data_IF_447781744477
#
_entry.id   IF_447781744477
#
_cell.length_a   1.000
_cell.length_b   1.000
_cell.length_c   1.000
_cell.angle_alpha   90.00
_cell.angle_beta   90.00
_cell.angle_gamma   90.00
#
_symmetry.space_group_name_H-M   'P 1'
#
loop_
_entity.id
_entity.type
_entity.pdbx_description
1 polymer ?
#
# COMPACT_ATOMS: atom_id res chain seq x y z
N UNK A 1 19.97 -10.00 -5.64
CA UNK A 1 19.49 -9.11 -5.51
C UNK A 1 18.81 -9.21 -3.77
N UNK A 2 19.22 -8.20 -3.38
CA UNK A 2 18.81 -8.20 -1.48
C UNK A 2 17.73 -6.98 -1.66
N UNK A 3 16.94 -7.55 -1.01
CA UNK A 3 15.75 -6.74 -0.53
C UNK A 3 14.97 -6.78 1.03
N UNK A 4 14.34 -5.47 1.32
CA UNK A 4 13.94 -5.49 2.82
C UNK A 4 12.77 -5.20 2.87
N UNK A 5 11.79 -5.30 3.70
CA UNK A 5 10.61 -5.04 3.79
C UNK A 5 10.24 -4.01 4.68
N UNK A 6 9.31 -2.90 4.80
CA UNK A 6 8.94 -2.63 5.88
C UNK A 6 7.53 -2.79 5.61
N UNK A 7 6.81 -2.99 6.99
CA UNK A 7 5.32 -3.09 7.05
C UNK A 7 4.85 -2.70 8.32
N UNK A 8 3.66 -2.69 8.62
CA UNK A 8 2.73 -2.56 9.55
C UNK A 8 2.54 -3.80 10.90
N UNK A 9 2.77 -3.93 11.89
CA UNK A 9 2.27 -4.86 12.30
C UNK A 9 0.81 -4.84 12.37
N UNK A 10 0.11 -6.43 12.43
CA UNK A 10 -0.87 -6.75 12.08
C UNK A 10 -1.35 -6.71 10.74
N UNK A 11 -0.73 -6.21 9.86
CA UNK A 11 -0.50 -6.34 8.44
C UNK A 11 -0.90 -7.24 7.77
N UNK A 12 -1.57 -8.82 7.91
CA UNK A 12 -1.25 -9.86 7.65
C UNK A 12 -0.88 -9.86 6.10
N UNK A 13 -1.18 -9.53 5.20
CA UNK A 13 -1.20 -9.51 3.79
C UNK A 13 0.38 -8.92 3.62
N UNK A 14 0.62 -7.88 4.19
CA UNK A 14 1.80 -7.36 4.16
C UNK A 14 2.98 -8.00 4.48
N UNK A 15 2.94 -8.28 5.91
CA UNK A 15 4.20 -9.00 6.69
C UNK A 15 3.88 -10.50 6.14
N UNK A 16 3.04 -10.93 6.05
CA UNK A 16 3.34 -12.68 5.96
C UNK A 16 3.69 -13.23 4.74
N UNK A 17 2.44 -12.50 3.57
CA UNK A 17 2.49 -12.66 1.83
C UNK A 17 3.30 -12.15 1.44
N UNK A 18 3.78 -10.29 1.54
CA UNK A 18 5.08 -10.04 0.89
C UNK A 18 6.26 -10.30 1.12
N UNK A 19 5.88 -10.82 2.46
CA UNK A 19 7.38 -11.15 2.62
C UNK A 19 7.89 -12.57 2.31
N UNK A 20 6.85 -13.36 2.28
CA UNK A 20 7.33 -15.02 1.33
C UNK A 20 7.46 -14.69 0.03
N UNK A 21 6.66 -14.40 -0.21
CA UNK A 21 6.85 -13.59 -2.04
C UNK A 21 7.88 -12.92 -2.08
N UNK A 22 8.20 -12.23 -1.61
CA UNK A 22 9.70 -11.17 -1.70
C UNK A 22 10.83 -12.55 -1.28
N UNK A 23 10.86 -13.37 -0.72
CA UNK A 23 11.70 -14.76 -0.55
C UNK A 23 11.74 -15.50 -1.43
N UNK A 24 10.83 -15.86 -2.42
CA UNK A 24 10.33 -16.46 -3.61
C UNK A 24 11.57 -16.85 -4.57
N UNK A 25 11.88 -15.00 -4.50
CA UNK A 25 12.65 -14.61 -5.55
C UNK A 25 13.83 -13.95 -5.29
N UNK A 26 14.15 -13.68 -4.41
CA UNK A 26 15.42 -12.73 -3.99
C UNK A 26 15.72 -13.33 -2.47
N UNK A 27 17.09 -12.50 -2.19
CA UNK A 27 17.56 -12.81 -0.33
C UNK A 27 16.74 -11.10 0.10
N UNK A 28 15.35 -12.28 0.76
CA UNK A 28 15.10 -11.22 1.62
C UNK A 28 15.92 -10.93 2.99
N UNK A 29 16.75 -9.73 2.88
CA UNK A 29 17.73 -10.09 4.25
C UNK A 29 17.25 -9.45 5.41
N UNK A 30 15.77 -8.41 5.65
CA UNK A 30 15.26 -8.14 6.83
C UNK A 30 14.02 -7.60 6.37
N UNK A 31 13.58 -7.57 7.80
CA UNK A 31 11.92 -6.90 7.37
C UNK A 31 11.94 -6.15 8.66
N UNK A 32 11.30 -4.57 8.59
CA UNK A 32 11.08 -3.53 9.87
C UNK A 32 9.68 -3.99 10.26
N UNK A 33 8.97 -4.18 11.59
CA UNK A 33 8.06 -4.57 11.63
C UNK A 33 7.68 -2.82 12.61
N UNK A 34 6.61 -1.94 12.16
CA UNK A 34 6.12 -1.03 12.70
C UNK A 34 5.34 -1.24 13.50
N UNK A 35 5.74 -1.03 15.01
CA UNK A 35 4.60 -0.86 16.01
C UNK A 35 4.21 0.31 16.51
N UNK A 36 3.00 0.78 15.80
CA UNK A 36 2.80 2.67 15.62
C UNK A 36 2.13 2.64 17.13
N UNK A 37 2.84 3.23 18.24
CA UNK A 37 2.13 4.19 19.78
C UNK A 37 0.41 4.44 19.68
N UNK A 38 -0.54 4.27 20.20
CA UNK A 38 -1.51 4.74 20.18
C UNK A 38 -1.69 6.63 20.11
N UNK A 39 -0.66 7.27 20.75
CA UNK A 39 -0.79 8.49 20.71
C UNK A 39 -0.49 8.94 19.17
N UNK A 40 -0.26 8.44 18.12
CA UNK A 40 -0.28 8.75 17.06
C UNK A 40 -1.52 9.15 16.32
N UNK A 41 -2.09 8.36 16.35
CA UNK A 41 -3.32 7.75 16.16
C UNK A 41 -4.31 8.99 16.95
N UNK A 42 -4.66 10.01 18.15
CA UNK A 42 -4.98 11.02 18.03
C UNK A 42 -4.35 12.11 17.26
N UNK A 43 -2.66 12.55 17.06
CA UNK A 43 -2.33 13.27 15.87
C UNK A 43 -2.79 13.38 14.76
N UNK A 44 -2.79 11.88 14.23
CA UNK A 44 -3.74 11.89 12.88
C UNK A 44 -5.02 12.16 12.77
N UNK A 45 -6.02 11.49 13.96
CA UNK A 45 -7.21 12.32 13.92
C UNK A 45 -7.25 14.11 14.02
N UNK A 46 -6.23 14.71 14.71
CA UNK A 46 -6.57 15.97 14.84
C UNK A 46 -6.23 16.63 13.82
N UNK A 47 -5.24 16.23 12.91
CA UNK A 47 -4.66 16.68 11.79
C UNK A 47 -6.15 16.83 10.59
N UNK A 48 -6.70 15.78 10.41
CA UNK A 48 -7.50 15.06 9.98
C UNK A 48 -8.74 15.87 9.80
N UNK A 49 -8.99 16.07 10.92
CA UNK A 49 -10.34 17.03 11.58
C UNK A 49 -10.13 18.41 11.06
N UNK A 50 -8.79 19.10 11.37
CA UNK A 50 -8.02 20.23 11.04
C UNK A 50 -8.69 20.17 9.45
N UNK A 51 -8.50 19.43 8.61
CA UNK A 51 -8.29 19.31 7.15
C UNK A 51 -9.41 19.48 6.78
N UNK A 52 -10.29 18.74 7.15
CA UNK A 52 -11.85 18.82 6.29
C UNK A 52 -12.20 19.09 7.12
N UNK A 53 -12.63 19.52 8.28
CA UNK A 53 -13.94 20.07 9.05
C UNK A 53 -14.11 18.91 10.10
N UNK A 54 -15.10 19.68 11.25
CA UNK A 54 -15.93 18.12 11.96
C UNK A 54 -16.77 17.39 11.31
N UNK A 55 -18.00 17.98 10.38
CA UNK A 55 -18.68 17.59 9.64
C UNK A 55 -18.63 16.87 8.91
N UNK A 56 -17.32 16.75 8.03
CA UNK A 56 -16.85 16.03 7.18
C UNK A 56 -16.66 14.90 7.88
N UNK A 57 -15.32 15.02 8.99
CA UNK A 57 -14.84 14.20 9.55
C UNK A 57 -16.17 12.91 10.34
N UNK A 58 -17.19 13.46 10.89
CA UNK A 58 -18.41 12.54 10.95
C UNK A 58 -18.51 11.73 9.92
N UNK A 59 -18.43 11.94 8.70
CA UNK A 59 -18.70 11.28 7.96
C UNK A 59 -17.89 9.80 7.43
N UNK A 60 -16.44 10.49 7.56
CA UNK A 60 -15.44 9.58 7.96
C UNK A 60 -15.59 8.57 9.27
N UNK A 61 -16.09 8.92 10.23
CA UNK A 61 -16.25 8.21 11.58
C UNK A 61 -17.38 6.93 10.76
N UNK A 62 -18.51 7.86 10.13
CA UNK A 62 -19.50 7.02 9.78
C UNK A 62 -19.40 5.87 8.96
N UNK A 63 -18.67 5.86 7.66
CA UNK A 63 -18.28 4.90 6.80
C UNK A 63 -17.05 3.87 7.73
N UNK A 64 -16.13 4.17 8.91
CA UNK A 64 -15.80 3.39 9.44
C UNK A 64 -16.28 2.14 10.75
N UNK A 65 -17.63 3.09 11.04
CA UNK A 65 -18.62 2.17 11.92
C UNK A 65 -19.26 1.26 10.57
N UNK A 66 -19.41 1.29 9.77
CA UNK A 66 -20.23 0.82 8.44
C UNK A 66 -19.59 0.12 8.35
N UNK A 67 -17.94 0.39 7.53
CA UNK A 67 -17.33 -1.23 7.65
C UNK A 67 -17.34 -2.19 8.85
N UNK A 68 -17.33 -1.96 9.71
CA UNK A 68 -17.02 -2.31 11.18
C UNK A 68 -18.15 -3.65 10.88
N UNK A 69 -19.71 -2.60 10.51
CA UNK A 69 -20.65 -3.68 10.91
C UNK A 69 -21.12 -4.59 10.39
N UNK A 70 -20.98 -3.89 8.73
CA UNK A 70 -21.26 -4.40 7.31
C UNK A 70 -20.62 -5.61 6.82
N UNK A 71 -19.28 -4.57 6.04
CA UNK A 71 -17.88 -4.87 5.56
C UNK A 71 -16.60 -5.77 6.25
N UNK A 72 -16.71 -5.79 7.28
CA UNK A 72 -15.32 -6.23 7.92
C UNK A 72 -15.26 -8.24 7.85
N UNK A 73 -16.30 -8.35 8.49
CA UNK A 73 -16.83 -10.23 8.36
C UNK A 73 -16.17 -10.83 7.25
N UNK A 74 -16.49 -10.48 5.75
CA UNK A 74 -16.45 -10.45 4.62
C UNK A 74 -14.85 -10.54 4.07
N UNK A 75 -14.20 -9.00 4.04
CA UNK A 75 -13.14 -8.71 3.68
C UNK A 75 -12.14 -9.79 4.75
N UNK A 76 -12.28 -10.08 6.12
CA UNK A 76 -11.35 -10.48 6.83
C UNK A 76 -11.16 -12.38 6.50
N UNK A 77 -12.76 -12.61 5.48
CA UNK A 77 -12.85 -14.39 5.01
C UNK A 77 -12.11 -14.11 4.03
N UNK A 78 -12.24 -13.26 2.90
CA UNK A 78 -11.05 -13.24 2.02
C UNK A 78 -9.71 -13.16 2.23
N UNK A 79 -9.42 -12.09 3.11
CA UNK A 79 -7.97 -11.75 3.64
C UNK A 79 -7.78 -13.44 3.85
N UNK A 80 -8.17 -14.04 4.86
CA UNK A 80 -8.10 -15.81 5.22
C UNK A 80 -7.94 -16.58 4.17
N UNK A 81 -8.40 -16.47 3.52
CA UNK A 81 -8.13 -17.27 1.98
C UNK A 81 -7.15 -16.62 1.53
N UNK A 82 -6.67 -15.53 0.92
CA UNK A 82 -5.65 -15.00 0.03
C UNK A 82 -4.52 -15.59 1.11
N UNK A 83 -4.06 -15.58 2.78
CA UNK A 83 -3.44 -16.11 3.19
C UNK A 83 -3.20 -17.43 3.14
N UNK A 84 -4.03 -18.53 3.38
CA UNK A 84 -3.56 -19.53 3.11
C UNK A 84 -3.36 -20.53 1.70
N UNK A 85 -3.80 -19.32 0.60
CA UNK A 85 -3.80 -19.79 -0.88
C UNK A 85 -2.20 -19.50 -1.45
N UNK A 86 -1.77 -18.07 -0.56
CA UNK A 86 -0.21 -17.46 -1.33
C UNK A 86 0.64 -18.43 -0.35
N UNK A 87 0.33 -18.57 1.56
CA UNK A 87 1.35 -18.98 1.77
C UNK A 87 1.56 -20.35 1.54
N UNK A 88 0.58 -21.32 0.65
CA UNK A 88 0.78 -22.45 0.59
C UNK A 88 1.57 -22.73 -1.46
N UNK A 89 1.64 -21.27 -1.77
CA UNK A 89 2.57 -21.04 -2.82
C UNK A 89 4.00 -20.58 -2.99
N UNK A 90 4.09 -19.52 -2.09
CA UNK A 90 5.62 -18.77 -1.58
C UNK A 90 6.52 -19.87 -0.78
N UNK A 91 5.69 -20.40 0.22
CA UNK A 91 6.43 -21.05 1.55
C UNK A 91 6.87 -20.27 2.22
N UNK A 92 8.03 -20.60 3.39
CA UNK A 92 8.40 -20.17 4.66
C UNK A 92 8.98 -18.93 4.44
N UNK A 93 9.43 -17.50 5.46
CA UNK A 93 10.32 -17.73 4.90
C UNK A 93 11.82 -17.76 5.41
N UNK A 94 12.42 -17.59 5.37
CA UNK A 94 14.06 -17.91 5.98
C UNK A 94 14.15 -17.48 6.95
N UNK A 95 15.10 -18.19 7.97
CA UNK A 95 15.23 -18.42 9.00
C UNK A 95 16.20 -17.22 9.75
N UNK A 96 16.91 -16.86 8.63
CA UNK A 96 18.30 -16.19 8.09
C UNK A 96 17.27 -14.71 7.88
N UNK A 97 16.41 -14.10 7.92
CA UNK A 97 15.48 -12.96 7.23
C UNK A 97 15.55 -12.40 8.77
N UNK A 98 16.49 -10.89 9.12
CA UNK A 98 16.66 -10.18 10.19
C UNK A 98 15.52 -9.53 10.45
N UNK A 99 14.99 -9.67 11.90
CA UNK A 99 13.86 -8.99 12.43
C UNK A 99 14.06 -7.54 12.84
N UNK A 100 13.30 -6.49 12.82
CA UNK A 100 13.45 -5.01 13.66
C UNK A 100 12.07 -5.12 13.67
N UNK A 101 11.77 -5.17 15.11
CA UNK A 101 10.27 -4.38 15.51
C UNK A 101 10.69 -2.76 16.11
N UNK A 102 10.04 -1.72 15.78
CA UNK A 102 10.08 -0.39 15.94
C UNK A 102 9.07 0.23 16.10
N UNK A 103 9.15 1.66 16.76
CA UNK A 103 7.53 2.52 17.31
C UNK A 103 7.55 3.09 15.77
N UNK A 104 8.59 3.34 14.91
CA UNK A 104 8.86 4.22 13.50
C UNK A 104 9.93 3.25 12.40
N UNK A 105 9.52 3.83 11.48
CA UNK A 105 10.70 3.29 10.29
C UNK A 105 11.56 4.54 10.70
N UNK A 106 11.50 5.56 11.01
CA UNK A 106 12.72 6.88 10.88
C UNK A 106 13.47 6.92 12.04
N UNK A 107 13.78 5.90 12.81
CA UNK A 107 14.81 5.95 14.04
C UNK A 107 16.13 5.84 13.72
N UNK A 108 16.78 6.34 14.27
CA UNK A 108 18.61 5.91 14.21
C UNK A 108 18.74 4.55 14.28
N UNK A 109 18.09 3.71 15.12
CA UNK A 109 18.08 2.18 15.37
C UNK A 109 17.53 1.72 13.66
N UNK A 110 16.63 1.99 13.54
CA UNK A 110 16.07 1.46 11.82
C UNK A 110 17.32 1.98 10.75
N UNK A 111 17.87 2.86 10.96
CA UNK A 111 18.66 3.65 9.76
C UNK A 111 19.89 2.64 9.87
N UNK A 112 20.72 2.35 11.46
CA UNK A 112 21.51 1.30 11.12
C UNK A 112 21.25 -0.05 11.16
N UNK A 113 20.12 -0.50 11.34
CA UNK A 113 19.59 -1.78 10.78
C UNK A 113 19.70 -1.79 9.46
N UNK A 114 18.96 -1.54 8.78
CA UNK A 114 19.27 -1.14 6.89
C UNK A 114 20.04 -1.23 6.46
N UNK A 115 21.18 -0.20 6.87
CA UNK A 115 22.43 0.00 7.05
C UNK A 115 23.42 -1.26 6.97
N UNK A 116 23.06 -1.97 8.11
CA UNK A 116 24.09 -3.46 8.44
C UNK A 116 23.53 -4.02 7.43
N UNK A 117 22.42 -4.27 7.14
CA UNK A 117 21.48 -4.91 5.76
C UNK A 117 22.37 -4.85 4.44
N UNK A 118 22.63 -3.89 4.17
CA UNK A 118 23.10 -3.09 2.91
C UNK A 118 22.43 -3.73 1.86
N UNK A 119 20.51 -3.57 1.68
CA UNK A 119 19.76 -3.91 0.42
C UNK A 119 19.96 -3.07 -0.75
N UNK A 120 20.07 -4.09 -1.76
CA UNK A 120 19.89 -3.45 -3.03
C UNK A 120 18.21 -2.52 -3.07
N UNK A 121 17.55 -3.17 -2.59
CA UNK A 121 16.06 -2.92 -2.55
C UNK A 121 15.10 -2.48 -1.34
N UNK A 122 14.22 -1.51 -0.92
CA UNK A 122 13.39 -1.67 0.23
C UNK A 122 12.20 -1.34 -0.49
N UNK A 123 11.18 -2.22 -0.23
CA UNK A 123 9.88 -2.36 -0.10
C UNK A 123 8.92 -1.58 1.31
N UNK A 124 8.20 -0.61 1.10
CA UNK A 124 7.67 0.24 1.97
C UNK A 124 6.13 -0.38 1.84
N UNK A 125 5.38 -0.77 2.81
CA UNK A 125 4.24 -0.92 2.84
C UNK A 125 3.49 -1.01 4.37
N UNK A 126 3.97 1.11 4.26
CA UNK A 126 3.68 1.70 5.75
C UNK A 126 3.40 3.08 5.58
N UNK A 127 2.01 3.62 6.35
CA UNK A 127 2.02 4.86 6.46
C UNK A 127 2.56 5.92 6.53
N UNK A 128 3.72 5.44 7.26
CA UNK A 128 4.59 6.62 7.66
C UNK A 128 5.34 6.95 6.47
N UNK A 129 5.49 8.46 6.34
CA UNK A 129 6.52 8.94 5.51
C UNK A 129 8.27 8.80 5.73
N UNK A 130 8.92 7.92 5.33
CA UNK A 130 10.36 7.66 5.28
C UNK A 130 11.24 9.06 5.40
N UNK A 131 12.01 9.29 5.85
CA UNK A 131 12.61 10.43 5.80
C UNK A 131 14.11 9.91 4.65
N UNK A 132 14.62 11.09 4.40
CA UNK A 132 15.76 10.69 3.14
C UNK A 132 16.98 9.89 4.11
N UNK A 133 17.09 9.81 5.17
CA UNK A 133 18.03 8.84 5.71
C UNK A 133 17.61 7.62 5.78
N UNK A 134 16.50 7.22 5.33
CA UNK A 134 15.70 5.84 5.69
C UNK A 134 16.21 5.45 4.10
N UNK A 135 15.17 6.32 2.63
CA UNK A 135 14.99 5.95 1.88
C UNK A 135 15.79 5.71 1.04
N UNK A 136 16.68 6.58 1.05
CA UNK A 136 18.38 7.04 0.30
C UNK A 136 19.20 5.55 0.83
N UNK A 137 19.14 4.92 1.56
CA UNK A 137 19.97 3.36 1.73
C UNK A 137 20.14 2.43 0.69
N UNK A 138 18.82 2.28 0.22
CA UNK A 138 19.22 1.22 -1.22
C UNK A 138 19.49 1.58 -1.78
N UNK A 139 20.46 0.73 -2.65
CA UNK A 139 21.67 1.46 -3.80
C UNK A 139 20.47 1.53 -4.89
N UNK A 140 19.58 0.87 -5.07
CA UNK A 140 18.35 0.73 -6.25
C UNK A 140 17.16 1.34 -5.84
N UNK A 141 16.99 1.87 -5.03
CA UNK A 141 15.93 2.90 -4.01
C UNK A 141 14.95 2.47 -3.42
N UNK A 142 14.40 2.75 -2.84
CA UNK A 142 13.33 1.95 -2.26
C UNK A 142 11.77 2.66 -3.09
N UNK A 143 10.53 1.91 -2.81
CA UNK A 143 9.98 1.66 -3.35
C UNK A 143 8.08 1.10 -2.49
N UNK A 144 7.60 1.91 -3.20
CA UNK A 144 6.10 1.60 -2.80
C UNK A 144 5.05 1.03 -3.88
N UNK A 145 4.23 0.33 -3.44
CA UNK A 145 2.69 -0.26 -3.78
C UNK A 145 1.89 0.75 -3.48
N UNK A 146 1.55 2.19 -4.12
CA UNK A 146 0.80 2.98 -3.69
C UNK A 146 -0.89 1.82 -4.16
N UNK A 147 -1.92 1.98 -3.19
CA UNK A 147 -2.89 1.66 -3.73
C UNK A 147 -3.97 3.24 -4.43
N UNK A 148 -3.48 3.19 -6.03
CA UNK A 148 -4.18 4.65 -6.49
C UNK A 148 -3.25 4.77 -7.94
N UNK A 149 -3.54 5.34 -8.99
CA UNK A 149 -3.11 5.38 -10.16
C UNK A 149 -2.40 6.99 -10.06
N UNK A 150 -1.37 7.16 -10.07
CA UNK A 150 -0.98 8.08 -9.82
C UNK A 150 0.04 8.94 -11.10
N UNK A 151 -0.14 10.13 -11.37
CA UNK A 151 -0.56 10.82 -10.28
C UNK A 151 -1.41 11.63 -9.87
N UNK A 152 -2.62 10.84 -10.33
CA UNK A 152 -4.16 11.45 -10.07
C UNK A 152 -4.56 11.52 -8.36
N UNK A 153 -4.44 10.15 -8.31
CA UNK A 153 -4.59 10.05 -7.02
C UNK A 153 -3.67 9.52 -5.79
N UNK A 154 -2.87 10.64 -5.45
CA UNK A 154 -2.07 10.31 -4.23
C UNK A 154 -2.36 10.40 -3.29
N UNK A 155 -1.37 10.04 -1.87
CA UNK A 155 -2.29 9.85 -0.61
C UNK A 155 -2.65 9.01 -0.15
N UNK A 156 -4.03 8.76 0.29
CA UNK A 156 -5.01 8.24 1.06
C UNK A 156 -5.86 7.77 -0.08
N UNK A 157 -6.02 5.97 0.30
CA UNK A 157 -7.48 5.22 -0.57
C UNK A 157 -7.66 5.81 -2.34
N UNK A 158 -6.56 5.85 -2.79
CA UNK A 158 -6.77 6.12 -4.49
C UNK A 158 -7.44 4.93 -4.97
N UNK A 159 -7.54 4.03 -4.46
CA UNK A 159 -8.51 3.12 -5.24
C UNK A 159 -10.00 3.42 -5.19
N UNK A 160 -10.26 4.02 -3.84
CA UNK A 160 -11.68 4.26 -3.35
C UNK A 160 -12.46 5.58 -4.34
N UNK A 161 -11.44 6.65 -4.15
CA UNK A 161 -11.34 7.89 -4.74
C UNK A 161 -11.48 7.87 -5.95
N UNK A 162 -11.18 6.81 -6.71
CA UNK A 162 -11.21 6.50 -8.15
C UNK A 162 -12.73 5.73 -8.29
N UNK A 163 -12.83 4.91 -7.65
CA UNK A 163 -14.49 4.40 -7.57
C UNK A 163 -15.42 5.20 -7.55
N UNK A 164 -15.16 6.16 -6.04
CA UNK A 164 -16.09 7.21 -5.79
C UNK A 164 -16.21 8.55 -6.99
N UNK A 165 -15.34 8.47 -7.95
CA UNK A 165 -15.08 9.54 -8.98
C UNK A 165 -15.74 8.97 -10.06
N UNK A 166 -16.04 8.21 -10.37
CA UNK A 166 -16.46 6.86 -11.73
C UNK A 166 -15.32 6.94 -12.63
N UNK A 167 -14.05 7.30 -11.63
CA UNK A 167 -12.83 6.80 -12.88
C UNK A 167 -12.38 5.40 -12.63
N UNK A 168 -13.11 4.50 -13.32
CA UNK A 168 -12.96 3.19 -13.21
C UNK A 168 -11.95 2.83 -13.99
N UNK A 169 -10.67 3.45 -14.85
CA UNK A 169 -9.90 3.45 -15.57
C UNK A 169 -8.06 3.36 -14.89
N UNK A 170 -8.70 4.27 -13.36
CA UNK A 170 -7.66 4.68 -12.37
C UNK A 170 -7.83 3.77 -11.50
N UNK A 171 -9.04 2.64 -11.17
CA UNK A 171 -8.47 2.17 -10.03
C UNK A 171 -7.70 0.86 -10.52
N UNK A 172 -6.20 0.79 -9.31
CA UNK A 172 -5.28 0.74 -9.77
C UNK A 172 -4.39 0.76 -8.51
N UNK A 173 -3.28 -0.04 -8.85
CA UNK A 173 -1.61 0.54 -8.35
C UNK A 173 -0.87 0.91 -8.61
N UNK A 174 -0.05 2.07 -8.16
CA UNK A 174 1.50 2.29 -8.84
C UNK A 174 2.56 1.90 -7.73
N UNK A 175 3.63 1.23 -8.78
CA UNK A 175 4.74 0.79 -8.01
C UNK A 175 5.57 2.25 -8.35
N UNK A 176 5.69 2.89 -6.89
CA UNK A 176 6.73 4.31 -7.14
C UNK A 176 8.06 4.27 -6.62
N UNK A 177 8.68 4.69 -6.94
CA UNK A 177 10.19 5.10 -6.42
C UNK A 177 9.90 6.30 -5.12
N UNK A 178 10.48 5.60 -4.10
CA UNK A 178 9.90 7.06 -3.13
C UNK A 178 10.81 8.42 -3.20
N UNK A 179 10.46 9.51 -3.19
CA UNK A 179 11.60 10.77 -2.79
C UNK A 179 10.61 11.66 -1.86
N UNK A 180 11.16 12.87 -1.61
CA UNK A 180 10.96 13.75 -0.70
C UNK A 180 9.01 14.07 -0.65
N UNK A 181 8.80 13.97 -1.93
CA UNK A 181 6.98 14.18 -1.43
C UNK A 181 6.12 13.33 -1.24
N UNK A 182 5.08 13.25 -1.37
CA UNK A 182 3.78 12.12 -1.06
C UNK A 182 3.18 11.81 -2.11
N UNK A 183 3.96 10.46 -2.88
CA UNK A 183 3.79 9.90 -3.99
C UNK A 183 3.88 10.79 -5.16
N UNK A 184 5.01 11.26 -4.82
CA UNK A 184 5.47 12.43 -6.15
C UNK A 184 6.69 11.96 -7.00
N UNK A 185 7.02 10.52 -6.57
CA UNK A 185 8.63 9.92 -7.07
C UNK A 185 8.28 9.25 -9.23
N UNK A 186 8.54 8.67 -9.34
CA UNK A 186 9.01 8.60 -10.58
C UNK A 186 7.92 6.99 -10.42
N UNK A 187 6.92 6.63 -11.22
CA UNK A 187 6.77 5.37 -11.22
C UNK A 187 7.04 4.84 -12.17
N UNK A 188 7.06 3.00 -12.01
CA UNK A 188 7.60 1.97 -12.53
C UNK A 188 6.50 0.92 -13.21
N UNK A 189 5.14 1.26 -12.83
CA UNK A 189 4.10 0.43 -13.45
C UNK A 189 2.62 0.65 -12.99
N UNK A 190 2.32 0.51 -13.70
CA UNK A 190 0.45 0.57 -12.94
C UNK A 190 0.24 -0.52 -13.13
N UNK A 191 -0.73 -1.33 -12.33
CA UNK A 191 -1.25 -2.54 -11.89
C UNK A 191 -2.87 -2.25 -11.59
N UNK A 192 -3.83 -2.85 -12.41
CA UNK A 192 -5.08 -3.32 -12.37
C UNK A 192 -5.09 -5.00 -12.30
N UNK A 193 -6.76 -4.90 -12.09
CA UNK A 193 -7.26 -6.30 -12.43
C UNK A 193 -8.71 -6.28 -12.95
N UNK A 194 -9.33 -7.34 -12.90
CA UNK A 194 -10.96 -7.02 -13.38
C UNK A 194 -12.28 -7.21 -11.71
N UNK A 195 -12.09 -6.11 -11.16
CA UNK A 195 -12.70 -5.78 -10.08
C UNK A 195 -14.16 -6.15 -10.09
N UNK A 196 -14.73 -6.61 -9.15
CA UNK A 196 -15.84 -6.06 -8.51
C UNK A 196 -16.66 -5.15 -8.17
N UNK A 197 -17.19 -3.87 -8.52
CA UNK A 197 -17.63 -3.15 -8.09
C UNK A 197 -18.87 -3.38 -6.72
N UNK A 198 -19.51 -4.39 -7.21
CA UNK A 198 -20.54 -4.13 -6.49
C UNK A 198 -20.77 -5.25 -5.08
N UNK A 199 -19.72 -6.71 -4.89
CA UNK A 199 -19.52 -7.37 -4.44
C UNK A 199 -18.18 -6.85 -3.49
N UNK A 200 -17.07 -6.25 -3.86
CA UNK A 200 -16.00 -6.40 -3.18
C UNK A 200 -16.22 -4.76 -2.61
N UNK A 201 -15.41 -4.91 -1.54
CA UNK A 201 -15.31 -3.31 -0.48
C UNK A 201 -14.14 -2.48 -1.07
N UNK A 202 -14.37 -1.61 -0.82
CA UNK A 202 -12.71 -0.52 -1.54
C UNK A 202 -11.58 -0.96 -0.80
N UNK A 203 -11.51 -1.90 0.45
CA UNK A 203 -10.38 -2.40 1.21
C UNK A 203 -9.84 -3.25 0.39
N UNK A 204 -11.02 -4.54 -0.12
CA UNK A 204 -10.58 -5.59 -0.55
C UNK A 204 -9.72 -5.43 -2.14
N UNK A 205 -10.33 -4.80 -2.66
CA UNK A 205 -9.91 -4.29 -3.83
C UNK A 205 -8.60 -3.40 -4.14
N UNK A 206 -8.02 -2.53 -3.03
CA UNK A 206 -7.14 -1.86 -3.17
C UNK A 206 -5.97 -3.21 -2.59
N UNK A 207 -5.94 -4.30 -1.73
CA UNK A 207 -5.41 -4.94 -1.44
C UNK A 207 -4.97 -6.13 -2.46
N UNK A 208 -6.51 -6.86 -3.35
CA UNK A 208 -6.40 -7.62 -4.71
C UNK A 208 -5.62 -7.59 -5.46
N UNK A 209 -5.70 -5.78 -5.61
CA UNK A 209 -4.46 -5.58 -6.74
C UNK A 209 -3.56 -5.74 -6.77
N UNK A 210 -2.71 -5.76 -5.06
CA UNK A 210 -1.36 -6.16 -5.10
C UNK A 210 -1.44 -8.06 -5.61
N UNK A 211 -2.23 -8.45 -4.42
CA UNK A 211 -2.26 -10.07 -5.17
C UNK A 211 -2.65 -10.57 -6.37
N UNK A 212 -3.33 -10.05 -6.97
CA UNK A 212 -3.36 -10.58 -8.31
C UNK A 212 -2.31 -10.38 -9.14
N UNK A 213 -1.08 -9.09 -8.87
CA UNK A 213 -0.21 -8.79 -10.08
C UNK A 213 1.32 -9.14 -8.77
N UNK A 214 1.55 -9.86 -8.75
CA UNK A 214 2.79 -10.44 -7.85
C UNK A 214 3.50 -10.60 -8.85
N UNK A 215 3.39 -11.67 -9.53
CA UNK A 215 4.31 -11.80 -11.28
C UNK A 215 4.67 -10.94 -11.95
N UNK A 216 4.00 -10.04 -11.95
CA UNK A 216 4.00 -8.90 -12.69
C UNK A 216 5.28 -7.68 -12.39
N UNK A 217 4.66 -7.64 -10.61
CA UNK A 217 5.63 -7.03 -9.76
C UNK A 217 7.13 -7.70 -9.74
N UNK A 218 7.11 -8.94 -9.62
CA UNK A 218 8.26 -9.74 -9.54
C UNK A 218 9.18 -9.09 -10.99
N UNK A 219 8.68 -9.97 -11.77
CA UNK A 219 9.36 -8.69 -13.61
C UNK A 219 9.94 -7.35 -13.19
N UNK A 220 9.20 -6.77 -12.82
CA UNK A 220 9.19 -5.49 -12.29
C UNK A 220 10.81 -5.17 -11.61
N UNK A 221 10.76 -5.72 -10.50
CA UNK A 221 11.56 -5.71 -9.66
C UNK A 221 12.88 -6.02 -9.95
N UNK A 222 12.99 -7.14 -11.03
CA UNK A 222 13.86 -8.23 -11.83
C UNK A 222 14.72 -6.80 -12.33
N UNK A 223 13.62 -6.31 -13.73
CA UNK A 223 14.06 -5.55 -14.27
C UNK A 223 14.48 -3.91 -13.82
N UNK A 224 14.23 -3.98 -12.68
CA UNK A 224 14.57 -2.55 -11.68
C UNK A 224 15.94 -2.97 -11.34
N UNK A 225 16.52 -4.29 -10.38
CA UNK A 225 17.29 -4.47 -10.08
C UNK A 225 18.99 -4.65 -11.28
N UNK A 226 18.45 -5.10 -12.60
CA UNK A 226 19.45 -5.06 -13.41
C UNK A 226 19.59 -3.88 -14.05
N UNK A 227 18.61 -2.77 -13.76
CA UNK A 227 19.03 -1.27 -14.13
C UNK A 227 18.67 -1.25 -16.00
N UNK A 228 17.67 -2.12 -16.08
CA UNK A 228 17.04 -1.91 -17.31
C UNK A 228 15.30 -1.42 -17.14
N UNK A 229 14.87 -1.43 -16.02
CA UNK A 229 13.36 -0.71 -15.84
C UNK A 229 13.51 1.16 -15.99
N UNK A 230 12.58 1.67 -16.91
CA UNK A 230 12.92 2.82 -16.91
C UNK A 230 11.19 3.34 -16.61
N UNK A 231 11.51 4.56 -15.87
CA UNK A 231 10.08 5.58 -15.25
C UNK A 231 9.01 5.39 -16.45
N UNK A 232 7.41 5.50 -16.05
CA UNK A 232 6.89 6.13 -16.78
C UNK A 232 6.54 7.51 -17.36
N UNK A 233 6.36 8.22 -18.12
CA UNK A 233 6.38 9.51 -18.72
C UNK A 233 4.77 9.68 -18.20
N UNK A 234 4.64 11.09 -16.57
CA UNK A 234 3.47 11.20 -16.06
C UNK A 234 3.58 12.65 -16.75
N UNK A 235 4.05 13.34 -17.20
CA UNK A 235 4.39 15.00 -17.49
C UNK A 235 3.06 15.25 -18.31
N UNK A 236 2.10 16.51 -17.76
CA UNK A 236 0.93 16.86 -18.09
C UNK A 236 -0.12 16.18 -17.75
N UNK A 237 -0.19 14.76 -17.20
CA UNK A 237 -1.06 14.26 -16.27
C UNK A 237 -1.72 15.70 -14.61
N UNK A 238 -2.97 15.24 -14.67
CA UNK A 238 -3.40 16.06 -13.59
C UNK A 238 -2.97 15.38 -12.38
N UNK A 239 -3.07 16.36 -11.21
CA UNK A 239 -2.21 15.46 -10.29
C UNK A 239 -3.09 15.83 -8.75
N UNK A 240 -3.41 15.30 -7.78
CA UNK A 240 -4.46 15.77 -6.99
C UNK A 240 -4.13 14.55 -5.68
N UNK A 241 -4.05 15.20 -4.26
CA UNK A 241 -4.22 14.57 -2.92
C UNK A 241 -5.27 14.33 -2.59
N UNK A 242 -5.54 13.14 -2.08
CA UNK A 242 -6.94 12.46 -1.23
C UNK A 242 -6.39 12.11 0.18
N UNK A 243 -7.64 12.49 0.98
CA UNK A 243 -7.57 12.16 1.65
C UNK A 243 -8.63 10.49 2.34
N UNK A 244 -9.16 10.49 3.66
CA UNK A 244 -9.89 9.19 4.60
C UNK A 244 -11.21 9.64 3.36
N UNK A 245 -11.75 8.27 3.29
CA UNK A 245 -12.91 7.65 2.29
C UNK A 245 -14.19 8.13 3.76
N UNK A 246 -15.00 8.95 2.96
CA UNK A 246 -16.14 9.38 2.88
C UNK A 246 -17.85 7.98 3.55
N UNK A 247 -18.72 7.99 4.18
CA UNK A 247 -19.54 7.40 3.68
C UNK A 247 -20.50 7.38 2.86
N UNK A 248 -20.64 8.27 2.64
CA UNK A 248 -21.63 9.42 1.53
C UNK A 248 -20.91 8.99 -0.09
N UNK A 249 -20.15 9.13 -0.18
CA UNK A 249 -19.29 8.76 -1.76
C UNK A 249 -18.99 7.40 -1.35
N UNK A 250 -19.49 6.81 -0.62
CA UNK A 250 -19.56 4.97 -0.58
C UNK A 250 -20.26 4.56 -0.84
N UNK A 251 -21.53 4.89 -0.56
CA UNK A 251 -23.02 4.59 -0.98
C UNK A 251 -23.49 5.25 -2.01
N UNK A 252 -23.11 6.42 -2.61
CA UNK A 252 -23.28 6.76 -3.72
C UNK A 252 -22.05 6.21 -5.22
N UNK A 253 -21.05 5.19 -4.83
CA UNK A 253 -20.49 4.64 -5.36
C UNK A 253 -21.17 3.47 -5.55
N UNK A 254 -21.46 2.53 -4.45
CA UNK A 254 -22.16 1.29 -4.67
C UNK A 254 -23.58 1.39 -5.25
N UNK A 255 -24.73 2.67 -5.09
CA UNK A 255 -25.66 2.81 -5.51
C UNK A 255 -25.16 2.99 -7.34
N UNK A 256 -24.41 3.60 -7.85
CA UNK A 256 -24.18 3.69 -9.53
C UNK A 256 -23.71 2.39 -9.83
N UNK A 257 -22.88 1.50 -9.00
CA UNK A 257 -22.46 0.20 -9.47
C UNK A 257 -23.27 -1.24 -9.48
N UNK A 258 -24.13 -0.97 -8.30
CA UNK A 258 -25.08 -1.55 -8.87
C UNK A 258 -26.52 -1.02 -10.17
N UNK A 259 -26.65 0.05 -10.51
CA UNK A 259 -27.71 0.55 -11.39
C UNK A 259 -26.80 0.33 -12.75
N UNK A 260 -25.76 0.69 -12.97
CA UNK A 260 -24.95 0.02 -14.19
C UNK A 260 -25.22 -1.53 -14.51
N UNK A 261 -25.52 -2.30 -13.90
CA UNK A 261 -25.59 -3.84 -14.21
C UNK A 261 -26.91 -4.34 -14.42
N UNK A 262 -27.90 -3.27 -14.20
CA UNK A 262 -29.46 -3.29 -14.64
C UNK A 262 -29.30 -2.81 -16.52
#
# INVERSE_FOLDING_TARGET
MKILLICHDGAQLDQVILARWLSSFSNLVGIVIIQEPPSLLWRRVRREVKRIGAFRFLDVLALRLYYRIFLSGKDQQWERQELREKCFIYGDIPSRTAILETPSPNTQETETFIRRLNPDIVLARCKVLLKESIFSIPSKGTFVMHPGICPEYRNAHGCFWALANRDLTKVGMTLLRIDKGVDTGPAFGYYTYPFDEVHESHIVIQHRVVMENLDALRSKFLEIFSGTAAPLNTSGRPSAVWGQPWLTKYLQWKSHAKRGRQ
#
